data_IF_129189847165
#
_entry.id   IF_129189847165
#
_cell.length_a   1.000
_cell.length_b   1.000
_cell.length_c   1.000
_cell.angle_alpha   90.00
_cell.angle_beta   90.00
_cell.angle_gamma   90.00
#
_symmetry.space_group_name_H-M   'P 1'
#
loop_
_entity.id
_entity.type
_entity.pdbx_description
1 polymer ?
#
# COMPACT_ATOMS: atom_id res chain seq x y z
N UNK A 1 -27.86 14.29 0.59
CA UNK A 1 -26.75 14.42 1.43
C UNK A 1 -25.67 13.81 0.37
N UNK A 2 -24.85 14.20 -0.26
CA UNK A 2 -23.85 13.58 -1.38
C UNK A 2 -23.71 11.98 -0.31
N UNK A 3 -23.40 11.38 -0.86
CA UNK A 3 -22.16 9.81 -0.37
C UNK A 3 -20.82 10.21 -0.57
N UNK A 4 -20.12 8.90 0.46
CA UNK A 4 -19.05 9.50 1.06
C UNK A 4 -17.91 9.70 -0.67
N UNK A 5 -18.54 9.24 -1.67
CA UNK A 5 -17.59 9.05 -2.66
C UNK A 5 -17.96 10.16 -3.07
N UNK A 6 -18.96 10.91 -3.53
CA UNK A 6 -19.17 12.19 -3.94
C UNK A 6 -18.50 13.45 -3.24
N UNK A 7 -18.51 12.92 -1.81
CA UNK A 7 -17.97 14.27 -0.81
C UNK A 7 -16.14 14.13 -1.13
N UNK A 8 -15.68 12.69 -1.02
CA UNK A 8 -14.40 12.97 -1.61
C UNK A 8 -13.75 13.62 -3.01
N UNK A 9 -14.75 13.54 -3.83
CA UNK A 9 -14.22 14.40 -4.87
C UNK A 9 -15.00 15.88 -5.57
N UNK A 10 -15.43 15.95 -4.79
CA UNK A 10 -15.76 17.70 -4.56
C UNK A 10 -15.17 17.95 -3.53
N UNK A 11 -14.18 17.31 -2.69
CA UNK A 11 -13.37 18.01 -1.83
C UNK A 11 -11.52 17.39 -2.33
N UNK A 12 -11.50 17.21 -3.21
CA UNK A 12 -10.53 16.03 -3.83
C UNK A 12 -9.73 16.12 -2.35
N UNK A 13 -10.00 14.99 -1.86
CA UNK A 13 -9.93 14.39 -1.01
C UNK A 13 -9.26 12.66 -1.39
N UNK A 14 -8.13 12.13 -0.74
CA UNK A 14 -7.99 10.71 -0.80
C UNK A 14 -8.48 9.63 -0.25
N UNK A 15 -9.32 9.08 -1.17
CA UNK A 15 -9.52 7.83 -0.70
C UNK A 15 -8.69 6.50 -0.23
N UNK A 16 -8.34 6.20 1.22
CA UNK A 16 -7.91 5.08 1.57
C UNK A 16 -8.73 4.25 1.62
N UNK A 17 -8.66 2.91 1.43
CA UNK A 17 -9.05 1.50 1.49
C UNK A 17 -9.84 1.14 2.69
N UNK A 18 -8.21 1.40 3.90
CA UNK A 18 -8.48 1.10 5.15
C UNK A 18 -8.22 -0.68 4.94
N UNK A 19 -9.15 -1.43 6.10
CA UNK A 19 -8.85 -2.84 5.61
C UNK A 19 -10.33 -3.38 4.97
N UNK A 20 -11.19 -2.96 4.21
CA UNK A 20 -12.33 -3.42 3.84
C UNK A 20 -11.64 -4.95 2.31
N UNK A 21 -12.38 -5.79 2.05
CA UNK A 21 -12.14 -7.02 1.24
C UNK A 21 -11.83 -6.77 -0.36
N UNK A 22 -10.90 -7.68 -0.33
CA UNK A 22 -10.66 -7.33 -2.52
C UNK A 22 -11.89 -6.86 -3.06
N UNK A 23 -12.55 -7.93 -2.90
CA UNK A 23 -14.10 -7.79 -3.46
C UNK A 23 -14.44 -6.05 -3.63
N UNK A 24 -14.64 -5.25 -2.40
CA UNK A 24 -15.05 -4.31 -1.94
C UNK A 24 -14.25 -3.12 -2.60
N UNK A 25 -12.98 -3.49 -2.98
CA UNK A 25 -11.64 -2.58 -3.07
C UNK A 25 -12.14 -3.20 -4.89
N UNK A 26 -12.10 -4.19 -5.61
CA UNK A 26 -12.41 -4.53 -6.59
C UNK A 26 -14.31 -3.14 -7.53
N UNK A 27 -14.80 -2.90 -5.96
CA UNK A 27 -16.10 -2.67 -6.70
C UNK A 27 -16.22 -1.09 -6.45
N UNK A 28 -16.02 -0.53 -5.45
CA UNK A 28 -14.90 0.73 -5.07
C UNK A 28 -14.36 1.68 -5.78
N UNK A 29 -13.23 0.63 -6.50
CA UNK A 29 -12.19 1.65 -7.11
C UNK A 29 -12.80 2.05 -8.47
N UNK A 30 -13.37 1.40 -9.12
CA UNK A 30 -14.57 1.64 -10.26
C UNK A 30 -15.34 2.94 -10.41
N UNK A 31 -16.23 2.75 -9.07
CA UNK A 31 -17.06 3.24 -9.04
C UNK A 31 -16.93 5.03 -8.35
N UNK A 32 -15.47 4.78 -7.69
CA UNK A 32 -15.20 6.47 -7.07
C UNK A 32 -14.24 7.20 -8.23
N UNK A 33 -13.63 6.32 -9.29
CA UNK A 33 -13.46 7.01 -10.13
C UNK A 33 -14.65 7.16 -11.64
N UNK A 34 -15.51 6.77 -11.37
CA UNK A 34 -16.92 7.29 -12.29
C UNK A 34 -17.60 8.46 -11.66
N UNK A 35 -17.25 8.44 -10.56
CA UNK A 35 -17.45 9.99 -9.28
C UNK A 35 -16.54 11.17 -9.13
N UNK A 36 -15.74 10.69 -9.76
CA UNK A 36 -14.46 11.69 -10.21
C UNK A 36 -13.39 12.22 -8.94
N UNK A 37 -13.41 10.78 -8.55
CA UNK A 37 -12.05 10.50 -7.24
C UNK A 37 -10.84 10.42 -8.21
N UNK A 38 -10.23 11.58 -7.68
CA UNK A 38 -8.55 11.39 -8.54
C UNK A 38 -7.49 11.20 -7.36
N UNK A 39 -8.05 10.52 -6.32
CA UNK A 39 -6.61 10.26 -5.61
C UNK A 39 -7.15 8.60 -4.56
N UNK A 40 -6.78 7.84 -5.83
CA UNK A 40 -7.08 6.91 -5.20
C UNK A 40 -5.80 5.86 -3.83
N UNK A 41 -5.47 5.52 -2.67
CA UNK A 41 -4.94 4.97 -2.21
C UNK A 41 -5.17 3.60 -1.42
N UNK A 42 -4.76 2.48 -2.11
CA UNK A 42 -5.24 0.79 -1.72
C UNK A 42 -4.31 1.13 -0.81
N UNK A 43 -4.55 0.76 0.79
CA UNK A 43 -4.11 0.56 2.10
C UNK A 43 -3.41 -0.69 1.67
N UNK A 44 -2.26 -0.78 2.02
CA UNK A 44 -1.40 -2.26 2.91
C UNK A 44 -1.92 -3.39 2.14
N UNK A 45 -2.12 -2.75 0.11
CA UNK A 45 -2.33 -3.76 -0.79
C UNK A 45 -2.09 -5.17 -0.82
N UNK A 46 -0.48 -5.65 -0.08
CA UNK A 46 -0.18 -7.41 0.00
C UNK A 46 -0.56 -7.62 1.20
N UNK A 47 -0.97 -7.04 2.51
CA UNK A 47 -1.71 -7.45 3.57
C UNK A 47 -1.92 -8.48 3.28
N UNK A 48 -2.52 -9.47 4.29
CA UNK A 48 -3.44 -10.52 4.54
C UNK A 48 -4.99 -10.00 4.61
N UNK A 49 -5.44 -8.39 4.78
CA UNK A 49 -6.29 -8.06 4.65
C UNK A 49 -5.90 -6.51 3.91
N UNK A 50 -6.18 -6.69 2.24
CA UNK A 50 -7.62 -6.61 2.03
C UNK A 50 -6.74 -7.87 1.01
N UNK A 51 -5.23 -8.29 1.07
CA UNK A 51 -4.90 -9.96 -0.02
C UNK A 51 -5.06 -9.79 -1.37
N UNK A 52 -4.88 -8.86 -1.80
CA UNK A 52 -4.93 -9.35 -3.21
C UNK A 52 -3.79 -9.54 -3.71
N UNK A 53 -4.56 -10.45 -5.19
CA UNK A 53 -3.60 -10.89 -5.93
C UNK A 53 -2.91 -10.26 -6.85
N UNK A 54 -1.31 -10.34 -6.92
CA UNK A 54 -0.97 -9.47 -8.40
C UNK A 54 -1.76 -9.06 -9.23
N UNK A 55 -2.54 -9.88 -9.65
CA UNK A 55 -3.44 -9.47 -10.92
C UNK A 55 -4.30 -8.41 -10.43
N UNK A 56 -4.78 -8.91 -9.46
CA UNK A 56 -5.70 -7.72 -8.62
C UNK A 56 -5.17 -6.33 -8.88
N UNK A 57 -4.07 -6.48 -8.30
CA UNK A 57 -3.10 -5.08 -7.65
C UNK A 57 -2.86 -4.59 -9.53
N UNK A 58 -2.49 -4.99 -10.42
CA UNK A 58 -2.31 -4.58 -11.46
C UNK A 58 -3.80 -3.58 -12.13
N UNK A 59 -4.54 -4.87 -12.02
CA UNK A 59 -6.01 -4.01 -12.80
C UNK A 59 -6.76 -2.70 -11.77
N UNK A 60 -6.25 -2.58 -10.48
CA UNK A 60 -6.54 -1.27 -9.91
C UNK A 60 -5.61 -0.59 -10.52
N UNK A 61 -3.90 -0.71 -9.94
CA UNK A 61 -3.02 0.32 -10.53
C UNK A 61 -3.59 0.86 -11.94
N UNK A 62 -3.49 0.05 -13.09
CA UNK A 62 -4.44 0.84 -14.63
C UNK A 62 -5.54 1.26 -14.24
N UNK A 63 -5.99 1.61 -12.92
CA UNK A 63 -7.09 2.47 -13.03
C UNK A 63 -6.31 3.87 -12.13
N UNK A 64 -5.41 3.84 -12.22
CA UNK A 64 -4.70 4.98 -11.35
C UNK A 64 -4.57 5.10 -9.80
N UNK A 65 -4.99 4.20 -9.28
CA UNK A 65 -4.84 4.01 -8.08
C UNK A 65 -3.59 3.64 -7.62
N UNK A 66 -2.64 4.07 -6.33
CA UNK A 66 -1.87 4.28 -5.70
C UNK A 66 -2.08 2.57 -4.99
N UNK A 67 -0.84 1.83 -4.83
CA UNK A 67 -0.66 0.49 -3.90
C UNK A 67 0.11 0.87 -3.12
N UNK A 68 0.03 0.63 -1.45
CA UNK A 68 0.49 1.35 -0.82
C UNK A 68 1.29 -0.37 -0.26
N UNK A 69 2.41 -0.19 0.37
CA UNK A 69 3.44 -1.10 1.15
C UNK A 69 3.88 -0.83 2.34
N UNK A 70 3.75 -1.77 3.26
CA UNK A 70 4.24 -1.13 4.34
C UNK A 70 4.87 -2.80 5.41
N UNK A 71 6.05 -1.88 5.70
CA UNK A 71 7.46 -2.78 6.36
C UNK A 71 6.33 -3.80 7.40
N UNK A 72 5.85 -3.46 8.42
CA UNK A 72 5.29 -4.22 9.19
C UNK A 72 4.56 -5.75 8.64
N UNK A 73 4.52 -5.55 7.26
CA UNK A 73 4.28 -7.06 6.65
C UNK A 73 5.23 -8.28 6.55
N UNK A 74 6.22 -7.46 6.95
CA UNK A 74 7.56 -8.35 6.88
C UNK A 74 7.90 -8.58 8.29
N UNK A 75 6.99 -7.77 9.55
CA UNK A 75 7.05 -8.86 10.90
C UNK A 75 5.89 -9.86 11.36
N UNK A 76 5.24 -9.89 10.44
CA UNK A 76 3.72 -10.86 10.27
C UNK A 76 4.27 -12.32 10.46
N UNK A 77 3.24 -12.84 10.87
CA UNK A 77 3.59 -14.85 10.78
C UNK A 77 3.79 -15.57 11.82
N UNK A 78 3.21 -16.80 11.41
CA UNK A 78 3.71 -17.52 12.72
C UNK A 78 4.60 -17.16 13.86
N UNK A 79 6.06 -16.87 13.44
CA UNK A 79 7.10 -16.30 14.32
C UNK A 79 7.10 -14.97 14.92
N UNK A 80 5.86 -13.89 14.57
CA UNK A 80 5.71 -12.51 15.22
C UNK A 80 5.99 -12.64 16.38
N UNK A 81 6.26 -11.39 17.51
CA UNK A 81 6.01 -11.23 18.57
C UNK A 81 5.00 -11.09 18.95
N UNK A 82 4.33 -10.64 18.37
CA UNK A 82 2.63 -10.26 18.99
C UNK A 82 2.13 -11.48 18.36
N UNK A 83 1.02 -11.53 19.19
CA UNK A 83 -0.32 -12.54 18.96
C UNK A 83 -0.74 -12.13 18.27
N UNK A 84 -1.09 -10.51 17.84
CA UNK A 84 -2.28 -10.42 16.66
C UNK A 84 -1.22 -10.98 15.60
N UNK A 85 -0.17 -10.12 15.39
CA UNK A 85 0.26 -10.74 14.22
C UNK A 85 0.81 -11.84 13.31
N UNK A 86 0.43 -12.79 14.53
CA UNK A 86 0.78 -14.23 14.33
C UNK A 86 -0.61 -14.65 13.52
N UNK A 87 -1.95 -14.26 13.45
CA UNK A 87 -3.10 -14.20 12.94
C UNK A 87 -2.89 -13.83 11.38
N UNK A 88 -1.84 -13.01 10.58
CA UNK A 88 -1.50 -12.19 9.38
C UNK A 88 -0.42 -13.19 9.15
N UNK A 89 -0.41 -13.02 7.37
CA UNK A 89 0.51 -13.83 6.35
C UNK A 89 1.76 -13.02 6.82
N UNK A 90 3.01 -13.76 6.80
CA UNK A 90 4.18 -12.62 6.40
C UNK A 90 4.50 -12.46 5.10
N UNK A 91 4.37 -11.06 4.64
CA UNK A 91 4.97 -10.74 2.96
C UNK A 91 6.59 -10.39 3.09
N UNK A 92 7.25 -11.10 2.39
CA UNK A 92 8.79 -11.02 2.26
C UNK A 92 9.00 -9.73 1.47
N UNK A 93 10.59 -9.27 1.78
CA UNK A 93 11.04 -8.34 0.81
C UNK A 93 11.14 -8.55 -0.40
N UNK A 94 11.03 -9.50 -1.05
CA UNK A 94 11.35 -10.12 -2.28
C UNK A 94 10.26 -10.20 -2.89
N UNK A 95 8.76 -11.01 -2.24
CA UNK A 95 7.72 -11.03 -2.39
C UNK A 95 7.39 -9.47 -3.25
N UNK A 96 7.39 -8.49 -1.92
CA UNK A 96 7.12 -7.24 -1.99
C UNK A 96 7.93 -6.65 -3.60
N UNK A 97 9.00 -6.48 -3.88
CA UNK A 97 10.08 -6.30 -4.37
C UNK A 97 9.92 -6.57 -6.30
N UNK A 98 9.27 -8.25 -6.15
CA UNK A 98 8.57 -8.69 -6.97
C UNK A 98 7.37 -8.21 -7.76
N UNK A 99 6.61 -7.61 -6.82
CA UNK A 99 5.79 -7.23 -6.82
C UNK A 99 5.42 -5.70 -7.89
N UNK A 100 6.60 -4.84 -7.12
CA UNK A 100 7.58 -3.41 -7.86
C UNK A 100 7.60 -3.75 -8.71
N UNK A 101 8.59 -4.54 -9.34
CA UNK A 101 8.69 -5.33 -10.39
C UNK A 101 8.13 -4.78 -11.38
N UNK A 102 7.03 -6.08 -11.10
CA UNK A 102 5.49 -6.62 -12.04
C UNK A 102 4.76 -5.28 -12.78
N UNK A 103 4.68 -4.99 -11.84
CA UNK A 103 3.81 -3.36 -12.04
C UNK A 103 4.00 -2.39 -12.18
N UNK A 104 5.73 -1.97 -11.62
CA UNK A 104 5.82 -0.88 -12.11
C UNK A 104 5.97 0.15 -10.67
N UNK A 105 6.89 0.54 -10.27
CA UNK A 105 7.41 1.74 -9.34
C UNK A 105 6.77 2.69 -9.21
N UNK A 106 5.79 3.17 -10.38
CA UNK A 106 5.17 4.34 -10.85
C UNK A 106 3.62 4.22 -9.86
N UNK A 107 3.25 2.87 -9.66
CA UNK A 107 1.92 2.47 -9.36
C UNK A 107 2.10 2.44 -7.11
N UNK A 108 3.08 2.37 -6.88
CA UNK A 108 3.26 2.21 -5.10
C UNK A 108 3.80 3.26 -4.58
N UNK A 109 3.19 3.43 -3.04
CA UNK A 109 3.82 4.21 -2.31
C UNK A 109 3.90 3.24 -0.86
N UNK A 110 5.45 3.89 -0.29
CA UNK A 110 6.12 3.12 0.65
C UNK A 110 5.39 3.72 2.07
N UNK A 111 5.23 2.92 3.26
CA UNK A 111 5.02 3.51 4.27
C UNK A 111 5.52 2.36 5.46
N UNK A 112 5.62 2.64 6.80
CA UNK A 112 5.80 1.38 7.85
C UNK A 112 4.08 0.71 8.32
N UNK A 113 3.78 1.31 8.55
CA UNK A 113 2.10 1.20 9.30
C UNK A 113 2.90 0.49 10.97
N UNK A 114 3.87 1.28 11.28
CA UNK A 114 4.97 0.83 12.96
C UNK A 114 4.13 1.84 13.82
N UNK A 115 3.82 1.43 14.69
CA UNK A 115 3.72 2.38 16.08
C UNK A 115 3.46 2.00 17.12
N UNK A 116 2.85 0.16 17.28
CA UNK A 116 2.54 -0.03 18.54
C UNK A 116 4.19 0.19 19.86
N UNK A 117 3.57 -0.39 20.94
CA UNK A 117 5.03 -0.48 21.82
C UNK A 117 5.83 -1.54 21.74
N UNK A 118 5.71 -2.40 21.24
CA UNK A 118 6.63 -3.45 20.65
C UNK A 118 7.00 -4.05 19.52
N UNK A 119 6.94 -2.94 18.28
CA UNK A 119 7.14 -2.75 17.44
C UNK A 119 8.64 -2.17 17.20
N UNK A 120 9.44 -2.14 16.24
CA UNK A 120 10.85 -1.46 15.77
C UNK A 120 10.42 -0.09 16.22
N UNK A 121 10.74 1.21 16.25
CA UNK A 121 10.38 2.65 15.76
C UNK A 121 10.49 2.51 14.47
N UNK A 122 9.20 3.40 13.74
CA UNK A 122 8.86 3.86 12.49
C UNK A 122 9.71 4.27 11.25
N UNK A 123 10.85 4.88 12.33
CA UNK A 123 12.04 5.80 11.70
C UNK A 123 13.10 4.29 11.45
N UNK A 124 13.72 3.71 12.02
CA UNK A 124 14.26 2.46 11.81
C UNK A 124 13.90 1.45 11.14
N UNK A 125 12.35 1.23 11.48
CA UNK A 125 11.87 0.02 10.23
C UNK A 125 11.24 0.77 8.95
N UNK A 126 11.46 2.38 8.38
CA UNK A 126 11.64 2.77 7.31
C UNK A 126 12.69 2.73 6.26
N UNK A 127 13.95 2.68 7.47
CA UNK A 127 15.43 3.15 7.07
C UNK A 127 15.76 1.27 6.59
N UNK A 128 15.57 0.58 7.32
CA UNK A 128 15.60 -1.29 6.95
C UNK A 128 14.60 -1.45 6.04
N UNK A 129 13.29 -1.13 5.95
CA UNK A 129 12.68 -0.83 4.36
C UNK A 129 13.24 -0.71 3.13
N UNK A 130 13.80 0.75 3.29
CA UNK A 130 14.66 0.76 2.34
C UNK A 130 15.34 -0.12 1.95
N UNK A 131 16.44 -0.43 2.79
CA UNK A 131 18.24 -0.76 2.39
C UNK A 131 17.39 -2.21 2.14
N UNK A 132 16.72 -3.22 2.58
CA UNK A 132 16.05 -4.24 2.04
C UNK A 132 15.48 -4.21 0.43
N UNK A 133 14.95 -3.34 0.56
CA UNK A 133 13.89 -3.37 -0.90
C UNK A 133 15.32 -2.88 -1.97
N UNK A 134 16.61 -1.69 -1.43
CA UNK A 134 17.62 -1.98 -2.39
C UNK A 134 18.69 -3.31 -2.50
N UNK A 135 18.77 -3.99 -1.59
CA UNK A 135 19.20 -5.32 -1.35
C UNK A 135 19.08 -6.21 -2.58
N UNK A 136 17.10 -6.38 -2.53
CA UNK A 136 16.40 -7.09 -3.22
C UNK A 136 16.30 -6.16 -5.25
N UNK A 137 17.15 -5.45 -4.88
CA UNK A 137 17.75 -4.92 -6.60
C UNK A 137 16.53 -3.63 -6.99
N UNK A 138 16.12 -2.97 -6.46
CA UNK A 138 14.87 -2.16 -6.20
C UNK A 138 15.77 -0.67 -6.96
N UNK A 139 16.19 0.10 -7.84
CA UNK A 139 16.70 1.15 -8.05
C UNK A 139 16.51 2.28 -7.24
N UNK A 140 17.52 3.17 -6.28
CA UNK A 140 17.52 4.63 -5.99
C UNK A 140 16.37 5.45 -6.29
N UNK A 141 16.39 5.38 -7.73
CA UNK A 141 14.84 6.18 -8.14
C UNK A 141 14.06 5.49 -8.04
N UNK A 142 13.46 4.54 -8.45
CA UNK A 142 12.35 3.55 -7.67
C UNK A 142 11.93 3.65 -6.28
N UNK A 143 13.09 3.46 -5.85
CA UNK A 143 12.74 4.25 -3.98
C UNK A 143 12.88 4.92 -3.45
N UNK A 144 12.82 6.42 -4.66
CA UNK A 144 12.66 7.93 -4.28
C UNK A 144 11.16 8.00 -4.69
N UNK A 145 11.11 7.40 -6.12
CA UNK A 145 9.90 7.62 -6.39
C UNK A 145 8.44 7.44 -5.45
N UNK A 146 8.83 6.27 -5.03
CA UNK A 146 7.78 5.06 -4.18
C UNK A 146 7.32 5.95 -2.79
N UNK A 147 8.77 6.44 -2.01
CA UNK A 147 9.09 7.53 -1.38
C UNK A 147 8.12 8.67 -0.81
N UNK A 148 8.57 9.33 -1.74
CA UNK A 148 8.41 10.79 -2.21
C UNK A 148 7.24 11.32 -3.29
N UNK A 149 7.93 10.69 -4.69
CA UNK A 149 7.32 11.54 -5.51
C UNK A 149 5.75 10.95 -5.64
N UNK A 150 5.57 9.90 -5.61
CA UNK A 150 4.14 9.05 -5.26
C UNK A 150 3.15 9.98 -4.35
N UNK A 151 4.17 9.36 -3.32
CA UNK A 151 3.07 10.24 -1.78
C UNK A 151 2.61 11.58 -2.28
N UNK A 152 3.65 12.64 -2.64
CA UNK A 152 3.46 14.13 -2.91
C UNK A 152 2.32 14.43 -3.81
N UNK A 153 1.94 12.92 -5.21
CA UNK A 153 0.54 13.05 -5.68
C UNK A 153 -0.57 12.99 -5.12
N UNK A 154 -0.58 12.62 -4.22
CA UNK A 154 -1.45 12.15 -3.65
C UNK A 154 -1.96 13.60 -2.45
N UNK A 155 -1.37 14.34 -2.15
CA UNK A 155 -1.19 15.31 -1.11
C UNK A 155 -1.72 16.78 -2.34
N UNK A 156 -1.31 16.90 -2.97
CA UNK A 156 -1.38 18.08 -4.42
C UNK A 156 -3.22 18.10 -4.98
#
# INVERSE_FOLDING_TARGET
>A
MPDILQYIAAHNLVLGTGHISPAEILTVVPAAKQLGVEKILITHAMATVPGLTLAQMQAIADQGAFLELTYVNTLMGENATEADHQAWENVSIETMAKAIQTIGATHFVLSTDLGRALDPSPIEGYQRFLEQLAAAGISEADLYLMSHTNPEKLLQ
#
